data_IF_956708987582
#
_entry.id   IF_956708987582
#
_cell.length_a   1.000
_cell.length_b   1.000
_cell.length_c   1.000
_cell.angle_alpha   90.00
_cell.angle_beta   90.00
_cell.angle_gamma   90.00
#
_symmetry.space_group_name_H-M   'P 1'
#
loop_
_entity.id
_entity.type
_entity.pdbx_description
1 polymer ?
#
# COMPACT_ATOMS: atom_id res chain seq x y z
N UNK A 1 14.45 10.84 -37.24
CA UNK A 1 13.39 10.72 -36.27
C UNK A 1 13.90 10.55 -34.43
N UNK A 2 14.31 11.22 -33.92
CA UNK A 2 14.92 11.11 -32.51
C UNK A 2 13.79 10.15 -31.43
N UNK A 3 14.66 9.38 -31.23
CA UNK A 3 14.81 8.20 -30.09
C UNK A 3 14.68 8.96 -29.15
N UNK A 4 14.08 9.06 -28.94
CA UNK A 4 13.68 10.45 -26.80
C UNK A 4 13.78 9.20 -26.10
N UNK A 5 15.18 9.01 -25.38
CA UNK A 5 15.22 7.66 -24.41
C UNK A 5 15.19 8.83 -23.15
N UNK A 6 14.08 8.42 -22.86
CA UNK A 6 13.78 9.04 -21.36
C UNK A 6 14.75 8.10 -20.31
N UNK A 7 15.42 9.07 -19.57
CA UNK A 7 16.09 8.60 -18.52
C UNK A 7 15.46 8.07 -17.42
N UNK A 8 16.02 6.62 -16.81
CA UNK A 8 15.28 5.75 -15.92
C UNK A 8 15.16 6.57 -14.74
N UNK A 9 13.66 7.22 -14.05
CA UNK A 9 13.04 7.96 -13.12
C UNK A 9 14.03 7.26 -11.69
N UNK A 10 14.64 8.09 -11.35
CA UNK A 10 15.14 7.22 -10.06
C UNK A 10 14.42 6.57 -9.13
N UNK A 11 14.65 5.23 -8.77
CA UNK A 11 13.78 4.24 -8.33
C UNK A 11 13.36 4.65 -6.81
N UNK A 12 12.55 5.19 -6.98
CA UNK A 12 11.23 4.72 -5.48
C UNK A 12 10.88 3.33 -5.20
N UNK A 13 10.85 2.43 -4.91
CA UNK A 13 10.85 1.57 -4.85
C UNK A 13 9.37 1.76 -4.06
N UNK A 14 8.65 1.75 -4.98
CA UNK A 14 6.98 1.48 -4.49
C UNK A 14 7.35 0.44 -4.31
N UNK A 15 6.79 -0.94 -3.13
CA UNK A 15 7.22 -2.15 -2.98
C UNK A 15 5.97 -2.69 -3.41
N UNK A 16 5.28 -2.17 -3.33
CA UNK A 16 3.84 -2.51 -4.18
C UNK A 16 3.48 -2.94 -5.85
N UNK A 17 3.23 -3.71 -5.73
CA UNK A 17 2.58 -4.12 -7.42
C UNK A 17 1.80 -4.14 -7.70
N UNK A 18 0.60 -4.59 -6.77
CA UNK A 18 -0.81 -4.54 -7.30
C UNK A 18 -1.79 -3.59 -6.21
N UNK A 19 -2.67 -2.86 -6.24
CA UNK A 19 -3.49 -2.92 -5.12
C UNK A 19 -4.91 -3.08 -5.90
N UNK A 20 -5.72 -3.70 -4.66
CA UNK A 20 -7.33 -4.57 -4.63
C UNK A 20 -7.93 -3.91 -3.70
N UNK A 21 -9.21 -4.04 -3.87
CA UNK A 21 -10.19 -4.20 -2.95
C UNK A 21 -11.56 -4.96 -3.06
N UNK A 22 -12.10 -5.72 -1.77
CA UNK A 22 -13.22 -6.38 -1.93
C UNK A 22 -14.56 -5.89 -2.03
N UNK A 23 -15.83 -6.57 -3.45
CA UNK A 23 -16.80 -6.18 -3.15
C UNK A 23 -17.50 -7.06 -2.17
N UNK A 24 -18.18 -5.62 -1.27
CA UNK A 24 -18.96 -6.47 -0.16
C UNK A 24 -19.97 -7.07 -0.79
N UNK A 25 -20.66 -6.85 -1.69
CA UNK A 25 -21.82 -7.67 -2.00
C UNK A 25 -21.62 -8.95 -2.99
N UNK A 26 -20.72 -9.25 -3.17
CA UNK A 26 -20.05 -10.11 -3.75
C UNK A 26 -18.98 -11.47 -3.62
N UNK A 27 -18.40 -10.67 -2.60
CA UNK A 27 -16.94 -10.73 -1.55
C UNK A 27 -15.90 -10.89 -3.02
N UNK A 28 -15.78 -10.63 -4.36
CA UNK A 28 -14.99 -10.58 -5.25
C UNK A 28 -14.02 -9.69 -5.04
N UNK A 29 -12.71 -10.19 -5.53
CA UNK A 29 -11.42 -8.82 -5.46
C UNK A 29 -11.60 -8.10 -6.83
N UNK A 30 -11.51 -6.85 -6.72
CA UNK A 30 -11.36 -5.67 -8.01
C UNK A 30 -9.92 -5.08 -8.12
N UNK A 31 -9.64 -5.09 -9.19
CA UNK A 31 -7.90 -4.40 -9.03
C UNK A 31 -8.26 -2.78 -9.05
N UNK A 32 -7.43 -2.00 -8.43
CA UNK A 32 -7.35 -0.77 -8.38
C UNK A 32 -5.94 0.21 -9.20
N UNK A 33 -6.88 1.10 -10.05
CA UNK A 33 -5.76 1.79 -11.05
C UNK A 33 -4.67 1.97 -10.70
N UNK A 34 -4.76 2.91 -9.56
CA UNK A 34 -3.99 3.57 -8.97
C UNK A 34 -3.97 4.02 -7.68
N UNK A 35 -2.85 3.76 -6.74
CA UNK A 35 -2.42 4.35 -5.75
C UNK A 35 -3.39 5.30 -5.19
N UNK A 36 -3.44 6.54 -5.70
CA UNK A 36 -4.17 7.47 -5.34
C UNK A 36 -5.87 7.41 -5.00
N UNK A 37 -6.72 6.13 -6.03
CA UNK A 37 -7.88 5.39 -5.97
C UNK A 37 -7.82 4.51 -5.06
N UNK A 38 -6.87 4.01 -4.88
CA UNK A 38 -6.76 3.09 -3.21
C UNK A 38 -6.62 4.01 -2.06
N UNK A 39 -5.98 4.64 -2.00
CA UNK A 39 -5.89 5.89 -1.09
C UNK A 39 -7.60 6.57 -0.68
N UNK A 40 -8.06 6.81 -1.82
CA UNK A 40 -9.61 7.16 -1.85
C UNK A 40 -10.61 6.48 -0.72
N UNK A 41 -10.69 5.08 -1.52
CA UNK A 41 -11.36 4.15 -0.72
C UNK A 41 -11.16 3.42 0.60
N UNK A 42 -9.65 3.30 1.04
CA UNK A 42 -9.18 3.38 1.76
C UNK A 42 -9.62 4.20 3.45
N UNK A 43 -9.69 5.50 2.98
CA UNK A 43 -10.07 6.51 3.60
C UNK A 43 -11.56 6.43 4.50
N UNK A 44 -12.22 6.59 3.29
CA UNK A 44 -13.74 6.57 3.32
C UNK A 44 -14.37 4.98 3.97
N UNK A 45 -13.62 4.30 3.68
CA UNK A 45 -14.14 2.43 3.81
C UNK A 45 -15.54 2.32 5.22
N UNK A 46 -14.91 2.85 6.52
CA UNK A 46 -15.55 2.69 6.92
C UNK A 46 -17.20 3.45 7.01
N UNK A 47 -17.16 4.26 5.71
CA UNK A 47 -18.52 5.28 5.73
C UNK A 47 -18.98 4.97 4.78
N UNK A 48 -18.52 4.40 3.61
CA UNK A 48 -18.85 3.62 2.00
C UNK A 48 -17.88 2.55 1.67
N UNK A 49 -18.47 1.21 2.02
CA UNK A 49 -18.81 -0.21 1.36
C UNK A 49 -18.22 0.25 -0.44
N UNK A 50 -16.73 -0.45 -0.52
CA UNK A 50 -16.91 -0.88 -1.95
C UNK A 50 -17.78 -2.02 -2.73
N UNK A 51 -18.17 -1.78 -3.56
CA UNK A 51 -18.98 -2.40 -4.63
C UNK A 51 -18.52 -2.59 -6.12
N UNK A 52 -19.11 -3.85 -7.08
CA UNK A 52 -19.15 -3.66 -8.35
C UNK A 52 -19.21 -2.47 -8.83
N UNK A 53 -20.21 -1.50 -8.24
CA UNK A 53 -21.09 -0.68 -9.36
C UNK A 53 -19.94 0.36 -8.91
N UNK A 54 -19.07 0.79 -7.72
CA UNK A 54 -18.30 1.80 -7.44
C UNK A 54 -16.60 1.40 -8.49
N UNK A 55 -16.98 0.26 -8.85
CA UNK A 55 -15.19 0.08 -9.81
C UNK A 55 -15.59 0.40 -11.18
N UNK A 56 -17.24 0.39 -11.69
CA UNK A 56 -17.27 1.23 -13.30
C UNK A 56 -17.01 2.39 -13.26
N UNK A 57 -16.54 3.32 -12.15
CA UNK A 57 -15.66 4.37 -12.42
C UNK A 57 -14.40 4.10 -13.11
N UNK A 58 -14.12 2.61 -13.28
CA UNK A 58 -12.58 3.22 -14.06
C UNK A 58 -12.76 1.84 -15.11
N UNK A 59 -13.92 1.18 -14.35
CA UNK A 59 -14.09 -0.21 -15.37
C UNK A 59 -15.29 -0.22 -15.28
N UNK A 60 -16.21 0.06 -17.11
CA UNK A 60 -17.84 0.83 -17.43
C UNK A 60 -18.27 -0.47 -16.86
N UNK A 61 -18.25 -1.91 -17.52
CA UNK A 61 -18.84 -3.15 -18.00
C UNK A 61 -18.58 -3.97 -16.62
N UNK A 62 -17.93 -3.86 -15.41
CA UNK A 62 -17.38 -4.67 -14.34
C UNK A 62 -19.23 -5.26 -13.68
N UNK A 63 -19.25 -6.15 -13.24
CA UNK A 63 -20.55 -6.71 -12.03
C UNK A 63 -19.99 -7.45 -11.78
N UNK A 64 -21.29 -7.81 -10.66
CA UNK A 64 -20.85 -8.85 -9.44
C UNK A 64 -21.02 -10.63 -10.15
N UNK A 65 -21.38 -10.39 -11.67
CA UNK A 65 -21.40 -11.58 -11.93
C UNK A 65 -20.24 -12.31 -12.74
N UNK A 66 -19.25 -11.19 -12.82
CA UNK A 66 -17.69 -11.33 -13.17
C UNK A 66 -17.10 -12.34 -12.35
N UNK A 67 -15.67 -12.96 -12.89
CA UNK A 67 -14.91 -13.39 -12.14
C UNK A 67 -14.12 -12.28 -10.93
N UNK A 68 -13.33 -12.90 -10.91
CA UNK A 68 -12.31 -12.39 -9.75
C UNK A 68 -11.24 -11.78 -10.39
N UNK A 69 -10.89 -10.81 -10.18
CA UNK A 69 -9.47 -9.61 -10.85
C UNK A 69 -8.38 -10.80 -10.37
N UNK A 70 -8.27 -11.01 -8.83
CA UNK A 70 -7.23 -11.76 -8.77
C UNK A 70 -8.04 -12.88 -7.39
N UNK A 71 -7.36 -13.88 -7.73
CA UNK A 71 -7.37 -14.94 -6.58
C UNK A 71 -6.52 -15.12 -5.04
N UNK A 72 -7.55 -15.14 -4.39
CA UNK A 72 -6.93 -14.49 -2.83
C UNK A 72 -5.78 -15.43 -2.43
N UNK A 73 -4.76 -16.52 -3.04
CA UNK A 73 -3.79 -16.98 -2.48
C UNK A 73 -3.16 -17.33 -3.71
N UNK A 74 -3.02 -16.31 -4.65
CA UNK A 74 -1.37 -16.05 -5.87
C UNK A 74 -0.53 -16.34 -5.15
N UNK A 75 0.61 -17.74 -4.80
CA UNK A 75 1.29 -17.68 -4.45
C UNK A 75 2.37 -16.25 -4.50
N UNK A 76 2.37 -15.66 -6.16
CA UNK A 76 3.33 -14.45 -6.72
C UNK A 76 3.19 -13.37 -5.70
N UNK A 77 2.60 -13.20 -4.93
CA UNK A 77 2.11 -12.01 -4.00
C UNK A 77 2.00 -12.32 -2.35
N UNK A 78 2.78 -11.21 -1.71
CA UNK A 78 2.70 -11.11 -0.55
C UNK A 78 1.66 -10.18 -0.10
N UNK A 79 0.24 -10.77 0.53
CA UNK A 79 -0.39 -9.75 0.68
C UNK A 79 -0.55 -9.50 1.56
N UNK A 80 -1.19 -8.01 1.87
CA UNK A 80 -1.65 -7.65 3.08
C UNK A 80 -2.39 -6.24 3.29
N UNK A 81 -3.12 -6.02 4.31
CA UNK A 81 -4.21 -5.15 4.74
C UNK A 81 -3.92 -3.63 5.04
N UNK A 82 -3.83 -2.35 4.57
CA UNK A 82 -4.08 -1.33 5.92
C UNK A 82 -5.21 -1.42 6.63
N UNK A 83 -4.78 -0.75 7.85
CA UNK A 83 -5.88 -0.75 8.51
C UNK A 83 -6.99 0.40 8.15
N UNK A 84 -8.17 0.33 8.46
CA UNK A 84 -9.20 0.75 8.06
C UNK A 84 -9.35 2.89 8.96
N UNK A 85 -9.58 3.55 8.05
CA UNK A 85 -9.51 5.32 8.38
C UNK A 85 -8.12 5.58 8.41
N UNK A 86 -7.17 4.69 7.26
CA UNK A 86 -5.57 5.22 6.95
C UNK A 86 -5.94 6.96 5.98
N UNK A 87 -5.83 7.68 6.30
CA UNK A 87 -5.72 9.16 5.73
C UNK A 87 -4.73 8.59 4.30
N UNK A 88 -5.98 9.72 3.40
CA UNK A 88 -4.68 9.95 1.82
C UNK A 88 -3.76 10.89 2.25
N UNK A 89 -2.68 10.27 1.42
CA UNK A 89 -1.39 10.66 1.59
C UNK A 89 -1.27 12.03 1.05
N UNK A 90 -0.58 13.29 2.10
CA UNK A 90 -0.93 14.96 0.90
C UNK A 90 -0.21 14.64 -0.27
N UNK A 91 -0.76 16.01 -0.96
CA UNK A 91 -0.19 16.25 -2.37
C UNK A 91 1.47 16.26 -2.18
N UNK A 92 1.82 15.58 -3.31
CA UNK A 92 3.36 15.16 -3.95
C UNK A 92 3.98 15.11 -2.32
N UNK A 93 3.24 14.16 -1.63
CA UNK A 93 4.04 13.64 -0.60
C UNK A 93 3.68 11.88 -0.99
N UNK A 94 4.74 11.12 -0.62
CA UNK A 94 4.49 9.63 -0.57
C UNK A 94 4.49 9.08 0.50
N UNK A 95 3.70 7.93 0.70
CA UNK A 95 3.56 6.71 1.39
C UNK A 95 3.94 5.76 0.94
N UNK A 96 5.41 4.92 1.62
CA UNK A 96 6.16 3.78 1.15
C UNK A 96 5.90 2.76 1.68
N UNK A 97 6.12 1.38 1.54
CA UNK A 97 6.08 0.27 2.06
C UNK A 97 7.91 -0.14 1.96
N UNK A 98 8.31 -0.52 3.25
CA UNK A 98 9.53 -1.59 2.67
C UNK A 98 9.57 -3.18 4.29
N UNK A 99 9.06 -3.92 2.87
CA UNK A 99 9.06 -5.13 3.71
C UNK A 99 10.08 -5.50 4.80
N UNK A 100 10.19 -5.74 5.66
CA UNK A 100 10.77 -7.05 6.77
C UNK A 100 10.86 -8.10 6.48
N UNK A 101 11.98 -9.07 6.76
CA UNK A 101 11.99 -10.77 6.50
C UNK A 101 10.70 -11.00 7.62
N UNK A 102 10.14 -12.57 6.58
CA UNK A 102 9.63 -12.93 8.09
C UNK A 102 9.60 -13.60 9.25
N UNK A 103 9.42 -13.67 10.08
CA UNK A 103 9.35 -14.64 11.23
C UNK A 103 10.05 -12.99 12.05
N UNK A 104 9.99 -11.86 11.59
CA UNK A 104 10.36 -10.60 12.60
C UNK A 104 8.72 -9.89 13.08
N UNK A 105 8.78 -9.24 14.14
CA UNK A 105 8.02 -8.27 14.77
C UNK A 105 6.51 -7.73 13.90
N UNK A 106 7.17 -7.47 12.54
CA UNK A 106 6.40 -6.25 12.29
C UNK A 106 6.46 -6.75 10.52
N UNK A 107 5.32 -6.59 9.81
CA UNK A 107 5.43 -6.83 8.30
C UNK A 107 6.02 -5.96 7.81
N UNK A 108 5.99 -4.61 7.70
CA UNK A 108 6.70 -3.85 6.87
C UNK A 108 7.29 -2.27 7.57
N UNK A 109 8.31 -1.45 7.37
CA UNK A 109 8.36 -0.22 7.97
C UNK A 109 7.48 0.78 7.35
N UNK A 110 6.76 1.60 7.78
CA UNK A 110 6.53 2.87 6.86
C UNK A 110 6.62 4.07 6.70
N UNK A 111 7.55 4.34 5.46
CA UNK A 111 8.38 5.95 5.31
C UNK A 111 7.38 6.97 4.41
N UNK A 112 7.49 8.16 4.67
CA UNK A 112 6.79 9.02 4.06
C UNK A 112 8.01 10.03 3.30
N UNK A 113 7.93 10.20 1.87
CA UNK A 113 8.86 11.11 1.42
C UNK A 113 8.32 12.39 0.99
N UNK A 114 9.02 13.56 1.73
CA UNK A 114 8.46 14.88 1.00
C UNK A 114 8.99 14.98 -0.42
N UNK A 115 8.07 16.11 -0.55
CA UNK A 115 8.81 17.03 -2.21
C UNK A 115 10.13 16.84 -2.52
N UNK A 116 10.76 17.32 -1.23
CA UNK A 116 12.29 17.58 -1.44
C UNK A 116 12.92 16.25 -1.40
N UNK A 117 12.74 15.11 -1.06
CA UNK A 117 12.79 13.69 -1.85
C UNK A 117 13.64 13.11 -0.18
N UNK A 118 13.25 14.30 1.05
CA UNK A 118 13.38 13.79 2.26
C UNK A 118 12.33 12.75 2.67
N UNK A 119 13.31 11.71 3.55
CA UNK A 119 12.75 9.84 4.08
C UNK A 119 12.35 10.25 5.40
N UNK A 120 10.93 10.43 5.65
CA UNK A 120 10.96 10.33 7.08
C UNK A 120 10.13 9.01 7.76
N UNK A 121 11.18 8.59 8.84
CA UNK A 121 10.49 6.72 9.35
C UNK A 121 9.75 7.07 10.54
N UNK A 122 9.26 7.64 11.00
CA UNK A 122 8.41 8.14 12.44
C UNK A 122 8.12 9.40 12.35
N UNK A 123 6.62 9.30 13.42
CA UNK A 123 5.78 10.57 13.65
C UNK A 123 6.46 11.90 14.63
N UNK A 124 7.29 11.39 15.46
CA UNK A 124 7.96 11.99 15.98
C UNK A 124 9.20 13.10 15.30
N UNK A 125 9.56 12.32 13.80
CA UNK A 125 10.94 12.91 13.21
C UNK A 125 10.29 14.01 12.43
N UNK A 126 8.77 13.78 11.80
CA UNK A 126 7.96 14.29 10.97
C UNK A 126 7.58 15.55 11.93
N UNK A 127 6.99 15.26 12.95
CA UNK A 127 7.18 16.99 13.78
C UNK A 127 8.17 17.74 14.01
N UNK A 128 9.11 17.00 14.44
CA UNK A 128 10.31 18.05 14.72
C UNK A 128 10.56 18.68 12.88
N UNK A 129 10.23 18.19 12.10
CA UNK A 129 10.87 18.23 10.68
C UNK A 129 10.09 19.85 10.10
N UNK A 130 8.17 19.30 10.78
CA UNK A 130 7.52 20.77 10.70
C UNK A 130 7.36 21.60 11.47
N UNK A 131 8.22 21.61 12.91
CA UNK A 131 8.41 22.60 13.79
C UNK A 131 9.25 23.42 13.15
N UNK A 132 10.30 22.81 12.43
CA UNK A 132 11.74 24.00 11.78
C UNK A 132 11.15 24.23 10.56
N UNK A 133 10.08 23.72 9.68
CA UNK A 133 9.43 24.46 8.32
C UNK A 133 8.10 24.18 8.98
N UNK A 134 7.37 25.81 9.24
CA UNK A 134 6.16 26.01 9.39
C UNK A 134 5.91 26.34 8.06
N UNK A 135 6.02 26.42 6.94
CA UNK A 135 5.72 26.90 6.14
C UNK A 135 4.91 25.83 5.21
N UNK A 136 4.96 24.32 5.55
CA UNK A 136 4.24 23.67 4.89
C UNK A 136 2.79 22.99 6.04
N UNK A 137 2.86 23.01 6.79
CA UNK A 137 1.67 23.46 7.50
C UNK A 137 0.87 24.89 7.33
N UNK A 138 1.43 25.70 6.84
CA UNK A 138 0.67 26.91 6.90
C UNK A 138 0.34 26.87 5.28
N UNK A 139 0.82 25.62 4.67
CA UNK A 139 0.06 25.19 3.32
C UNK A 139 -0.88 24.74 3.01
N UNK A 140 -1.18 24.23 4.15
CA UNK A 140 -2.61 23.30 4.55
C UNK A 140 -2.57 21.72 4.52
N UNK A 141 -0.51 21.38 4.58
CA UNK A 141 -1.11 20.09 5.07
C UNK A 141 -1.33 19.81 6.44
N UNK A 142 -1.97 19.02 7.03
CA UNK A 142 -2.47 18.36 8.18
C UNK A 142 -1.20 17.12 8.50
N UNK A 143 -1.02 17.67 9.91
CA UNK A 143 -0.20 16.77 10.42
C UNK A 143 -0.33 15.02 10.92
N UNK A 144 -2.14 15.23 10.85
CA UNK A 144 -2.99 14.27 11.05
C UNK A 144 -2.94 13.01 9.80
N UNK A 145 -2.83 13.85 8.58
CA UNK A 145 -2.55 12.89 7.43
C UNK A 145 -1.55 11.82 7.42
N UNK A 146 -0.34 11.75 7.69
CA UNK A 146 0.14 11.20 8.42
C UNK A 146 0.69 9.79 9.51
N UNK A 147 -0.02 8.46 8.62
CA UNK A 147 0.20 7.53 9.83
C UNK A 147 1.18 6.73 9.52
N UNK A 148 1.99 6.13 10.17
CA UNK A 148 3.32 5.40 10.02
C UNK A 148 2.49 3.52 10.89
N UNK A 149 1.22 3.51 10.90
CA UNK A 149 0.83 1.91 10.76
C UNK A 149 1.19 1.19 9.61
N UNK A 150 2.01 0.20 9.85
CA UNK A 150 1.83 -1.04 8.64
C UNK A 150 0.73 -1.39 8.55
N UNK A 151 0.68 -2.39 7.55
CA UNK A 151 -0.27 -3.17 6.98
C UNK A 151 0.03 -4.22 7.70
N UNK A 152 -1.37 -5.18 7.75
CA UNK A 152 -1.71 -6.31 8.30
C UNK A 152 -1.34 -7.59 7.12
N UNK A 153 0.17 -8.32 7.25
CA UNK A 153 -0.32 -9.80 6.60
C UNK A 153 -1.39 -10.39 6.14
N UNK A 154 -2.00 -11.00 5.36
CA UNK A 154 -2.90 -12.24 5.70
C UNK A 154 -2.52 -13.36 6.29
N UNK A 155 -1.06 -13.76 5.81
CA UNK A 155 -0.94 -15.10 6.03
C UNK A 155 -0.56 -14.48 7.45
N UNK A 156 -1.43 -15.44 8.44
CA UNK A 156 -1.09 -15.42 10.08
C UNK A 156 0.57 -15.76 10.31
N UNK A 157 0.83 -16.51 9.66
CA UNK A 157 2.30 -17.18 10.29
C UNK A 157 3.28 -16.48 9.59
N UNK A 158 2.97 -14.90 9.05
CA UNK A 158 4.30 -14.48 8.53
C UNK A 158 5.14 -13.43 9.97
N UNK A 159 4.25 -13.47 10.83
CA UNK A 159 5.05 -12.72 11.96
C UNK A 159 5.14 -13.31 12.90
N UNK A 160 4.57 -14.44 13.11
CA UNK A 160 5.05 -15.71 14.02
C UNK A 160 6.59 -15.68 14.02
N UNK A 161 6.93 -15.72 15.59
CA UNK A 161 8.25 -16.36 15.62
C UNK A 161 8.18 -17.75 15.93
N UNK A 162 9.27 -17.77 15.31
CA UNK A 162 9.61 -19.49 14.41
C UNK A 162 9.80 -20.36 16.12
N UNK A 163 8.97 -20.63 16.12
CA UNK A 163 8.57 -22.59 17.23
C UNK A 163 10.18 -22.77 15.98
N UNK A 164 10.71 -23.56 15.96
CA UNK A 164 11.71 -24.77 15.08
C UNK A 164 10.61 -24.87 14.01
N UNK A 165 11.17 -25.05 12.83
CA UNK A 165 10.53 -26.12 11.76
C UNK A 165 9.03 -25.65 10.93
N UNK A 166 8.80 -24.14 10.94
CA UNK A 166 7.65 -24.19 9.63
C UNK A 166 8.35 -24.13 8.31
N UNK A 167 7.95 -24.76 7.38
CA UNK A 167 8.58 -24.66 6.11
C UNK A 167 7.95 -22.63 5.69
N UNK A 168 9.38 -22.56 4.61
CA UNK A 168 9.35 -21.31 4.44
C UNK A 168 7.82 -20.79 3.63
N UNK A 169 7.01 -19.50 4.22
CA UNK A 169 5.94 -18.92 3.74
C UNK A 169 6.27 -18.53 2.39
N UNK A 170 5.89 -18.79 1.30
CA UNK A 170 5.94 -19.07 -0.02
C UNK A 170 6.11 -17.30 -0.29
N UNK A 171 5.78 -16.53 0.68
CA UNK A 171 5.91 -15.01 -0.13
C UNK A 171 7.10 -14.76 -0.10
N UNK A 172 8.25 -15.49 -0.29
CA UNK A 172 9.35 -15.55 -0.66
C UNK A 172 10.12 -16.53 -1.31
N UNK A 173 9.64 -17.30 -2.12
CA UNK A 173 10.33 -18.10 -2.59
C UNK A 173 11.60 -17.71 -4.13
N UNK A 174 11.20 -16.05 -3.88
CA UNK A 174 11.87 -15.77 -5.61
C UNK A 174 13.32 -15.59 -4.44
N UNK A 175 14.47 -15.90 -4.86
CA UNK A 175 15.91 -15.71 -4.77
C UNK A 175 16.36 -14.65 -5.29
N UNK A 176 15.17 -13.93 -6.21
CA UNK A 176 15.84 -12.54 -6.93
C UNK A 176 15.52 -11.16 -6.22
N UNK A 177 15.68 -10.56 -5.27
CA UNK A 177 16.06 -9.71 -4.50
C UNK A 177 15.00 -8.49 -4.31
N UNK A 178 13.56 -8.99 -4.99
CA UNK A 178 12.92 -7.86 -4.99
C UNK A 178 11.29 -8.24 -4.53
N UNK A 179 11.28 -8.08 -3.08
CA UNK A 179 9.71 -8.48 -2.77
C UNK A 179 8.37 -7.94 -3.23
N UNK A 180 7.67 -8.62 -3.42
CA UNK A 180 6.59 -8.18 -4.36
C UNK A 180 5.47 -8.62 -3.35
N UNK A 181 4.77 -6.47 -2.88
CA UNK A 181 3.85 -6.61 -2.11
C UNK A 181 2.90 -6.79 -2.71
N UNK A 182 1.57 -6.72 -2.68
CA UNK A 182 0.38 -6.54 -3.00
C UNK A 182 -0.56 -5.87 -1.47
N UNK A 183 -1.45 -4.56 -1.65
CA UNK A 183 -1.79 -3.91 -1.13
C UNK A 183 -3.35 -4.08 -1.29
N UNK A 184 -4.26 -4.52 -0.01
CA UNK A 184 -5.38 -4.73 0.15
C UNK A 184 -5.97 -3.73 1.24
N UNK A 185 -6.97 -3.52 0.94
CA UNK A 185 -8.12 -3.40 2.08
C UNK A 185 -9.31 -4.30 1.88
#
# INVERSE_FOLDING_TARGET
MEQTTVAPVDRVWDSVQVYSVQCEECGKWRLIPSKEKYEEIRETFNETTFTCATAREWRPQVSCEDPTDVEDQDERYCWAKDKPNLPRTPLNWQRLLRLRTPGGSKFADVHYVAPSKKRFRSKVELEKFFHKNPEFLQGGINASQFSFQAPVPMDENYIAKRRSRAPATSCLRNTSNVPSEVAYM
#
